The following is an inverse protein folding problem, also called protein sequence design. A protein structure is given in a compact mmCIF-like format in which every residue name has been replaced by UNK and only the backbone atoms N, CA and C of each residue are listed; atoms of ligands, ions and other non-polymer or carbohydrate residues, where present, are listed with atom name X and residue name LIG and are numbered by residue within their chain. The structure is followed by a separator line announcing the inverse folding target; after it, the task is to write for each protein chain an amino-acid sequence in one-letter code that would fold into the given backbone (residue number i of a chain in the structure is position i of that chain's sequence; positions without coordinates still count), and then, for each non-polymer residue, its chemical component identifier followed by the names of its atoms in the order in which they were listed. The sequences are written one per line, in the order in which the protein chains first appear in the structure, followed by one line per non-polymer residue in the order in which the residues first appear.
data_IF_217909865485
#
_entry.id   IF_217909865485
#
_cell.length_a   1.000
_cell.length_b   1.000
_cell.length_c   1.000
_cell.angle_alpha   90.00
_cell.angle_beta   90.00
_cell.angle_gamma   90.00
#
_symmetry.space_group_name_H-M   'P 1'
#
loop_
_entity.id
_entity.type
_entity.pdbx_description
1 polymer ?
#
# COMPACT_ATOMS: atom_id res chain seq x y z
N UNK A 1 17.57 10.33 -1.93
CA UNK A 1 16.84 9.75 -0.81
C UNK A 1 16.82 10.29 -0.07
N UNK A 2 15.13 11.35 -0.27
CA UNK A 2 14.50 12.26 0.45
C UNK A 2 13.53 11.24 1.67
N UNK A 3 13.36 10.14 2.09
CA UNK A 3 12.70 9.58 2.81
C UNK A 3 13.69 8.72 3.90
N UNK A 4 13.27 8.92 4.88
CA UNK A 4 13.67 8.49 6.37
C UNK A 4 14.30 6.81 6.03
N UNK A 5 14.77 6.28 6.72
CA UNK A 5 15.05 4.20 6.84
C UNK A 5 13.28 3.98 7.11
N UNK A 6 13.11 2.76 6.55
CA UNK A 6 11.90 2.25 6.18
C UNK A 6 10.72 3.27 6.19
N UNK A 7 10.66 4.50 5.73
CA UNK A 7 9.33 5.09 5.05
C UNK A 7 9.42 5.19 3.78
N UNK A 8 8.40 4.97 2.92
CA UNK A 8 7.94 4.82 1.66
C UNK A 8 6.87 5.38 1.50
N UNK A 9 6.62 5.63 0.10
CA UNK A 9 5.13 6.83 -0.12
C UNK A 9 4.39 5.40 -0.20
N UNK A 10 3.25 5.72 0.01
CA UNK A 10 1.60 4.69 -0.03
C UNK A 10 0.98 4.16 -1.41
N UNK A 11 1.48 4.45 -2.53
CA UNK A 11 1.71 4.20 -3.45
C UNK A 11 2.48 2.56 -3.88
N UNK A 12 4.45 2.75 -3.35
CA UNK A 12 4.53 2.17 -3.76
C UNK A 12 4.31 0.70 -2.72
N UNK A 13 3.32 1.13 -1.51
CA UNK A 13 3.46 -0.46 -0.34
C UNK A 13 2.16 -0.76 -1.07
N UNK A 14 1.22 0.12 -1.64
CA UNK A 14 0.12 -0.45 -2.10
C UNK A 14 0.43 -2.08 -3.55
N UNK A 15 1.44 -1.31 -4.11
CA UNK A 15 1.86 -2.46 -5.05
C UNK A 15 2.97 -3.63 -4.60
N UNK A 16 3.32 -3.45 -3.62
CA UNK A 16 3.60 -4.77 -2.38
C UNK A 16 2.55 -5.39 -2.22
N UNK A 17 1.63 -4.68 -1.22
CA UNK A 17 0.65 -5.54 -0.68
C UNK A 17 -0.10 -6.17 -1.99
N UNK A 18 -0.31 -5.35 -2.99
CA UNK A 18 -1.19 -6.07 -4.13
C UNK A 18 0.38 -7.71 -4.90
N UNK A 19 0.94 -7.25 -4.58
CA UNK A 19 2.19 -8.57 -5.00
C UNK A 19 1.65 -9.38 -4.06
N UNK A 20 1.95 -9.09 -2.59
CA UNK A 20 1.61 -10.18 -1.47
C UNK A 20 0.22 -10.89 -1.21
N UNK A 21 -0.83 -10.49 -1.45
CA UNK A 21 -1.88 -10.39 -1.22
C UNK A 21 -2.35 -11.61 -2.93
N UNK A 22 -1.42 -11.68 -3.66
CA UNK A 22 -1.68 -12.77 -4.97
C UNK A 22 -2.90 -11.54 -5.84
N UNK A 23 -2.89 -10.31 -5.59
CA UNK A 23 -4.16 -9.97 -6.48
C UNK A 23 -3.69 -9.92 -7.91
N UNK A 24 -4.41 -10.18 -9.09
CA UNK A 24 -4.64 -10.57 -10.51
C UNK A 24 -5.06 -8.82 -11.22
N UNK A 25 -5.41 -8.21 -10.49
CA UNK A 25 -6.39 -6.81 -10.87
C UNK A 25 -5.08 -6.34 -11.26
N UNK A 26 -5.56 -5.39 -12.10
CA UNK A 26 -4.41 -4.58 -12.78
C UNK A 26 -5.30 -3.24 -12.40
N UNK A 27 -5.09 -2.27 -11.50
CA UNK A 27 -5.38 -0.95 -11.37
C UNK A 27 -5.04 0.17 -12.51
N UNK A 28 -6.18 0.20 -13.23
CA UNK A 28 -5.97 1.75 -14.32
C UNK A 28 -7.26 2.12 -14.34
N UNK A 29 -7.01 3.40 -14.45
CA UNK A 29 -8.27 4.89 -14.73
C UNK A 29 -9.27 4.40 -13.81
N UNK A 30 -10.24 4.07 -13.82
CA UNK A 30 -11.30 3.91 -12.79
C UNK A 30 -11.34 2.85 -12.17
N UNK A 31 -10.61 1.63 -12.74
CA UNK A 31 -10.63 0.40 -12.12
C UNK A 31 -9.91 0.58 -10.60
N UNK A 32 -10.17 0.64 -9.52
CA UNK A 32 -9.66 0.49 -8.69
C UNK A 32 -9.81 -0.35 -7.39
N UNK A 33 -8.80 -1.02 -6.33
CA UNK A 33 -9.43 -1.80 -5.45
C UNK A 33 -10.16 -0.82 -4.48
N UNK A 34 -10.60 -1.48 -3.79
CA UNK A 34 -11.52 -0.43 -2.91
C UNK A 34 -10.20 -0.59 -1.74
N UNK A 35 -10.15 0.90 -1.30
CA UNK A 35 -9.47 1.39 -0.29
C UNK A 35 -9.54 0.78 1.05
N UNK A 36 -10.35 0.30 1.69
CA UNK A 36 -10.90 -0.53 2.92
C UNK A 36 -9.89 -1.79 2.57
N UNK A 37 -10.38 -2.24 1.64
CA UNK A 37 -9.58 -3.67 1.25
C UNK A 37 -7.81 -3.58 1.35
N UNK A 38 -7.42 -2.74 0.30
CA UNK A 38 -6.46 -2.39 0.41
C UNK A 38 -5.25 -1.93 1.74
N UNK A 39 -6.17 -0.74 3.00
CA UNK A 39 -5.91 -0.60 4.07
C UNK A 39 -5.88 -1.89 4.85
N UNK A 40 -6.51 -2.36 5.22
CA UNK A 40 -6.53 -3.79 5.55
C UNK A 40 -5.69 -4.63 5.58
N UNK A 41 -5.35 -4.66 4.19
CA UNK A 41 -4.21 -5.82 3.62
C UNK A 41 -2.57 -5.20 4.32
N UNK A 42 -2.95 -3.25 4.08
CA UNK A 42 -1.31 -2.99 4.28
C UNK A 42 -1.16 -3.29 5.94
N UNK A 43 -1.84 -2.85 7.07
CA UNK A 43 -2.19 -2.96 8.47
C UNK A 43 -2.01 -4.70 8.85
N UNK A 44 -2.30 -5.44 7.99
CA UNK A 44 -1.78 -6.86 8.47
C UNK A 44 -0.80 -7.49 8.11
N UNK A 45 0.00 -6.78 7.02
CA UNK A 45 1.53 -7.11 6.61
C UNK A 45 2.56 -5.82 7.48
N UNK A 46 2.06 -5.81 8.37
CA UNK A 46 2.77 -4.11 9.49
C UNK A 46 3.24 -2.82 8.62
N UNK A 47 2.47 -2.84 7.66
CA UNK A 47 2.70 -1.06 7.73
C UNK A 47 1.66 -0.66 8.23
N UNK A 48 2.41 0.65 8.80
CA UNK A 48 2.02 1.72 9.59
C UNK A 48 1.98 2.99 8.77
N UNK A 49 0.90 3.95 8.81
CA UNK A 49 1.03 5.43 8.45
C UNK A 49 1.66 6.28 9.43
N UNK A 50 2.77 7.01 8.62
CA UNK A 50 3.56 8.04 9.45
C UNK A 50 2.64 8.78 9.76
N UNK A 51 2.82 8.98 11.31
CA UNK A 51 2.22 9.91 11.95
C UNK A 51 2.74 11.15 12.01
N UNK A 52 2.53 12.11 11.78
CA UNK A 52 3.20 13.52 11.96
C UNK A 52 3.09 13.31 13.49
N UNK A 53 4.71 13.72 13.99
CA UNK A 53 5.50 13.71 15.16
C UNK A 53 4.64 15.70 15.41
#
# INVERSE_FOLDING_TARGET
NWLPRRVMSAWRIAGMVHALEGWDMHECGDDMMDIEKVWSAAIKHGFTPLSKA
#
